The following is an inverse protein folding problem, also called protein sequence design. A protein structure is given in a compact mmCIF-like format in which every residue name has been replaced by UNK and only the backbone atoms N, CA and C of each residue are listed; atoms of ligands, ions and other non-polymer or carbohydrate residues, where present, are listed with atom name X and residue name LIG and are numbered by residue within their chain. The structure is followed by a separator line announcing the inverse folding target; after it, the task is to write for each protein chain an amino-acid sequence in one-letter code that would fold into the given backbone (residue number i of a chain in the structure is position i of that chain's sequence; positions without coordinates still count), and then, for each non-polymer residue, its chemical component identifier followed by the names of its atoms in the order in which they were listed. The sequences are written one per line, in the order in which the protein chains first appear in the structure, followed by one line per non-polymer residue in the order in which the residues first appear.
data_IF_021537848581
#
_entry.id   IF_021537848581
#
_cell.length_a   1.000
_cell.length_b   1.000
_cell.length_c   1.000
_cell.angle_alpha   90.00
_cell.angle_beta   90.00
_cell.angle_gamma   90.00
#
_symmetry.space_group_name_H-M   'P 1'
#
loop_
_entity.id
_entity.type
_entity.pdbx_description
1 polymer ?
#
# COMPACT_ATOMS: atom_id res chain seq x y z
N UNK A 1 0.06 32.20 0.60
CA UNK A 1 0.71 31.15 1.47
C UNK A 1 -0.22 29.76 1.28
N UNK A 2 -1.25 29.72 0.22
CA UNK A 2 -2.03 28.65 -0.34
C UNK A 2 -0.92 27.24 -1.28
N UNK A 3 -0.21 28.25 -2.00
CA UNK A 3 0.87 26.79 -2.25
C UNK A 3 1.99 26.18 -1.85
N UNK A 4 2.23 25.90 0.03
CA UNK A 4 2.73 25.19 0.12
C UNK A 4 2.19 23.70 0.67
N UNK A 5 0.71 23.69 0.71
CA UNK A 5 -0.23 22.97 1.63
C UNK A 5 -0.41 21.78 0.57
N UNK A 6 -0.56 21.81 -1.03
CA UNK A 6 -0.85 21.55 -2.00
C UNK A 6 0.51 20.17 -2.30
N UNK A 7 1.66 20.88 -2.41
CA UNK A 7 3.18 19.70 -2.45
C UNK A 7 2.61 18.68 -1.36
N UNK A 8 2.46 18.87 -0.10
CA UNK A 8 2.26 18.20 0.77
C UNK A 8 0.95 17.54 0.48
N UNK A 9 0.03 17.75 -0.43
CA UNK A 9 -0.97 16.79 -0.49
C UNK A 9 -0.79 15.83 -1.73
N UNK A 10 -0.14 15.76 -2.66
CA UNK A 10 0.53 14.69 -3.10
C UNK A 10 1.81 13.75 -2.61
N UNK A 11 2.28 14.80 -1.83
CA UNK A 11 3.47 13.78 -0.92
C UNK A 11 2.69 13.07 0.11
N UNK A 12 1.37 13.19 0.52
CA UNK A 12 0.72 13.16 1.51
C UNK A 12 0.03 11.53 1.17
N UNK A 13 -0.28 11.74 -0.31
CA UNK A 13 -0.96 10.22 -0.89
C UNK A 13 0.36 8.78 -0.87
N UNK A 14 1.28 9.37 -1.70
CA UNK A 14 2.66 8.34 -1.41
C UNK A 14 3.32 8.16 -0.06
N UNK A 15 3.15 9.30 0.94
CA UNK A 15 3.61 9.57 1.98
C UNK A 15 2.85 8.79 3.37
N UNK A 16 0.96 8.68 2.93
CA UNK A 16 -0.07 8.53 3.54
C UNK A 16 0.45 6.64 3.20
N UNK A 17 0.55 6.10 2.16
CA UNK A 17 0.97 5.39 1.38
C UNK A 17 2.16 4.06 2.46
N UNK A 18 3.26 4.98 2.55
CA UNK A 18 4.17 4.41 3.20
C UNK A 18 4.17 4.88 4.47
N UNK A 19 3.80 5.76 5.08
CA UNK A 19 2.92 6.03 6.93
C UNK A 19 2.15 4.59 7.41
N UNK A 20 1.31 4.34 6.15
CA UNK A 20 0.69 2.92 6.49
C UNK A 20 1.31 2.01 6.57
N UNK A 21 1.83 1.29 5.55
CA UNK A 21 3.14 0.86 5.43
C UNK A 21 4.42 0.46 6.35
N UNK A 22 4.63 1.55 6.77
CA UNK A 22 5.76 2.24 8.43
C UNK A 22 5.20 1.92 9.58
N UNK A 23 3.94 2.34 9.45
CA UNK A 23 3.04 2.18 10.98
C UNK A 23 2.45 1.09 11.02
N UNK A 24 2.23 0.34 10.05
CA UNK A 24 1.86 -1.36 10.01
C UNK A 24 2.94 -1.71 10.44
N UNK A 25 4.13 -2.54 9.88
CA UNK A 25 5.71 -2.45 9.86
C UNK A 25 5.86 -2.12 11.87
N UNK A 26 6.08 -0.71 12.10
CA UNK A 26 5.87 -0.50 13.65
C UNK A 26 5.14 -1.21 14.92
N UNK A 27 3.57 -0.96 14.18
CA UNK A 27 2.66 -1.94 15.47
C UNK A 27 3.10 -3.21 15.19
N UNK A 28 3.10 -3.62 14.21
CA UNK A 28 3.65 -5.31 14.40
C UNK A 28 5.25 -5.57 15.42
N UNK A 29 5.90 -4.92 14.87
CA UNK A 29 7.22 -4.98 15.79
C UNK A 29 6.74 -4.20 17.50
N UNK A 30 5.83 -3.45 17.81
CA UNK A 30 5.60 -3.44 18.47
C UNK A 30 4.71 -4.97 19.98
N UNK A 31 3.74 -5.06 18.88
CA UNK A 31 3.20 -6.42 19.26
C UNK A 31 4.41 -7.34 19.67
N UNK A 32 5.01 -7.86 18.92
CA UNK A 32 6.17 -8.53 18.41
C UNK A 32 7.07 -8.55 19.53
N UNK A 33 7.38 -7.18 20.72
CA UNK A 33 8.10 -6.69 21.69
C UNK A 33 7.32 -6.75 22.98
N UNK A 34 5.83 -6.17 22.56
CA UNK A 34 5.24 -6.65 23.88
C UNK A 34 5.00 -8.09 23.58
N UNK A 35 5.01 -9.32 23.39
CA UNK A 35 4.47 -10.96 23.09
C UNK A 35 6.02 -10.89 23.27
N UNK A 36 7.14 -11.03 23.76
CA UNK A 36 8.67 -11.27 23.84
C UNK A 36 8.51 -10.68 25.43
N UNK A 37 8.16 -9.37 25.38
CA UNK A 37 8.46 -8.80 26.96
C UNK A 37 7.04 -9.78 27.88
N UNK A 38 6.40 -10.01 27.60
CA UNK A 38 5.52 -10.98 28.22
C UNK A 38 5.60 -12.45 28.56
N UNK A 39 6.48 -13.03 27.11
CA UNK A 39 7.12 -14.28 27.56
C UNK A 39 8.71 -14.08 28.47
N UNK A 40 9.56 -13.74 28.28
CA UNK A 40 9.90 -13.33 28.99
C UNK A 40 10.02 -12.54 31.05
N UNK A 41 9.00 -11.99 30.86
CA UNK A 41 8.30 -11.89 32.24
C UNK A 41 7.15 -12.73 33.15
N UNK A 42 7.48 -14.02 31.99
CA UNK A 42 6.90 -15.18 32.80
C UNK A 42 7.85 -15.94 33.71
N UNK A 43 8.05 -15.70 35.25
CA UNK A 43 8.88 -16.08 36.23
C UNK A 43 9.04 -17.34 36.57
N UNK A 44 9.71 -18.65 35.58
CA UNK A 44 10.03 -19.99 35.90
C UNK A 44 9.87 -19.82 37.51
N UNK A 45 8.79 -20.31 38.34
CA UNK A 45 8.46 -20.76 39.54
C UNK A 45 9.37 -22.25 39.74
N UNK A 46 10.39 -21.93 41.09
CA UNK A 46 10.97 -23.45 41.06
C UNK A 46 9.83 -24.28 41.85
N UNK A 47 10.20 -25.35 41.48
CA UNK A 47 9.43 -26.66 41.88
C UNK A 47 9.23 -26.32 43.32
N UNK A 48 7.62 -27.37 43.64
CA UNK A 48 7.30 -27.27 44.69
C UNK A 48 6.49 -28.57 44.79
N UNK A 49 6.43 -29.73 45.53
CA UNK A 49 6.13 -31.01 45.74
C UNK A 49 4.85 -30.91 46.92
N UNK A 50 3.36 -31.41 45.83
CA UNK A 50 2.38 -31.62 47.19
C UNK A 50 1.74 -30.92 48.21
N UNK A 51 0.68 -31.49 48.08
CA UNK A 51 -0.73 -30.99 48.99
C UNK A 51 -1.16 -30.34 49.62
N UNK A 52 -2.33 -29.65 49.53
CA UNK A 52 -3.88 -30.14 50.20
C UNK A 52 -5.04 -29.09 49.56
N UNK A 53 -6.25 -30.26 49.61
CA UNK A 53 -7.56 -29.40 49.71
C UNK A 53 -8.15 -28.41 50.21
N UNK A 54 -8.83 -27.83 48.89
CA UNK A 54 -9.98 -27.05 49.59
C UNK A 54 -10.67 -27.06 48.64
N UNK A 55 -12.35 -27.37 49.37
CA UNK A 55 -13.61 -27.67 48.72
C UNK A 55 -13.95 -26.85 49.05
N UNK A 56 -14.86 -25.57 48.00
CA UNK A 56 -15.90 -25.01 47.78
C UNK A 56 -16.89 -25.00 47.73
N UNK A 57 -18.41 -25.55 48.34
CA UNK A 57 -19.35 -26.20 47.64
C UNK A 57 -20.32 -25.41 46.92
N UNK A 58 -20.00 -24.21 46.25
CA UNK A 58 -20.93 -23.45 45.78
C UNK A 58 -21.68 -23.53 44.70
N UNK A 59 -20.90 -24.63 43.47
CA UNK A 59 -22.28 -24.92 42.22
C UNK A 59 -21.97 -26.44 42.53
N UNK A 60 -22.84 -27.22 42.88
CA UNK A 60 -22.81 -28.40 42.70
C UNK A 60 -23.42 -28.75 41.70
N UNK A 61 -23.26 -29.59 40.69
CA UNK A 61 -24.34 -30.63 39.81
C UNK A 61 -25.48 -30.04 39.12
N UNK A 62 -24.95 -31.32 37.43
CA UNK A 62 -25.35 -32.14 36.99
C UNK A 62 -24.85 -32.95 35.79
N UNK A 63 -25.07 -33.87 35.89
CA UNK A 63 -24.65 -34.92 35.03
C UNK A 63 -24.01 -35.48 34.28
N UNK A 64 -23.19 -36.57 35.18
CA UNK A 64 -22.29 -37.74 34.70
C UNK A 64 -22.75 -38.12 33.25
N UNK A 65 -22.12 -37.91 32.62
CA UNK A 65 -21.37 -38.41 31.22
C UNK A 65 -20.34 -39.71 31.60
N UNK A 66 -20.22 -40.90 30.93
CA UNK A 66 -19.14 -41.61 30.99
C UNK A 66 -18.13 -41.25 29.93
N UNK A 67 -17.24 -41.76 30.31
CA UNK A 67 -15.95 -41.64 29.68
C UNK A 67 -16.08 -41.81 27.75
N UNK A 68 -16.43 -40.39 27.17
CA UNK A 68 -15.94 -41.01 25.57
C UNK A 68 -14.49 -40.46 26.04
N UNK A 69 -13.79 -41.81 25.11
CA UNK A 69 -12.31 -41.67 24.60
C UNK A 69 -12.32 -40.72 23.79
N UNK A 70 -12.50 -39.11 23.64
CA UNK A 70 -11.54 -38.53 22.75
C UNK A 70 -10.17 -39.03 22.84
N UNK A 71 -10.18 -39.58 21.64
CA UNK A 71 -8.51 -39.40 21.14
C UNK A 71 -8.21 -38.15 20.56
N UNK A 72 -7.28 -37.58 21.35
CA UNK A 72 -6.32 -36.25 21.21
C UNK A 72 -5.64 -36.77 20.22
N UNK A 73 -6.18 -36.44 19.08
CA UNK A 73 -5.26 -35.68 17.89
C UNK A 73 -4.81 -35.11 18.75
N UNK A 74 -2.67 -34.78 18.31
CA UNK A 74 -2.28 -33.69 18.46
C UNK A 74 -2.85 -32.53 17.58
N UNK A 75 -3.28 -31.40 18.60
CA UNK A 75 -3.71 -30.04 18.37
C UNK A 75 -2.26 -30.24 17.37
N UNK A 76 -2.80 -29.28 15.82
CA UNK A 76 -2.09 -28.59 14.75
C UNK A 76 -0.74 -27.78 15.35
N UNK A 77 0.22 -28.62 15.88
CA UNK A 77 1.13 -27.95 16.17
C UNK A 77 1.72 -26.46 14.91
N UNK A 78 1.46 -25.14 15.08
CA UNK A 78 2.23 -24.38 14.50
C UNK A 78 3.97 -24.09 14.36
N UNK A 79 4.03 -24.13 13.43
CA UNK A 79 5.53 -24.07 12.84
C UNK A 79 6.20 -23.22 13.71
N UNK A 80 7.47 -23.81 14.10
CA UNK A 80 7.88 -23.04 15.75
C UNK A 80 8.88 -21.67 15.25
N UNK A 81 8.11 -20.57 15.65
CA UNK A 81 9.04 -19.20 15.12
C UNK A 81 10.62 -19.68 14.88
N UNK A 82 10.59 -19.22 13.76
CA UNK A 82 11.62 -18.84 13.08
C UNK A 82 12.40 -17.93 13.02
N UNK A 83 13.56 -18.10 13.66
CA UNK A 83 14.53 -16.62 14.57
C UNK A 83 14.63 -15.97 13.40
N UNK A 84 14.05 -15.32 12.47
CA UNK A 84 14.58 -14.55 11.05
C UNK A 84 15.19 -13.55 11.63
N UNK A 85 16.30 -13.12 11.34
CA UNK A 85 16.84 -11.85 11.66
C UNK A 85 16.13 -11.28 10.98
N UNK A 86 16.32 -9.67 11.20
CA UNK A 86 16.01 -8.08 10.85
C UNK A 86 16.45 -8.41 8.86
N UNK A 87 17.63 -8.50 8.82
CA UNK A 87 17.87 -8.71 7.46
C UNK A 87 17.39 -9.84 6.66
N UNK A 88 17.18 -11.09 6.76
CA UNK A 88 16.38 -12.44 6.57
C UNK A 88 15.06 -12.17 5.70
N UNK A 89 14.49 -11.42 7.00
CA UNK A 89 13.24 -11.13 6.63
C UNK A 89 12.94 -10.29 5.68
N UNK A 90 14.05 -8.72 5.34
CA UNK A 90 13.97 -7.82 4.40
C UNK A 90 13.93 -8.67 2.92
N UNK A 91 15.27 -9.41 2.96
CA UNK A 91 15.80 -10.07 1.70
C UNK A 91 14.53 -11.44 1.36
N UNK A 92 13.78 -12.20 2.19
CA UNK A 92 12.07 -12.85 1.89
C UNK A 92 11.45 -11.52 1.15
N UNK A 93 11.28 -10.77 1.90
CA UNK A 93 10.20 -9.85 1.43
C UNK A 93 10.55 -8.92 0.01
N UNK A 94 11.71 -8.88 0.21
CA UNK A 94 11.95 -8.43 -1.58
C UNK A 94 11.79 -9.68 -2.72
N UNK A 95 12.38 -10.62 -2.22
CA UNK A 95 12.38 -11.96 -2.97
C UNK A 95 10.70 -12.27 -3.60
N UNK A 96 9.55 -11.99 -2.59
CA UNK A 96 8.36 -11.95 -2.81
C UNK A 96 8.03 -10.88 -3.34
N UNK A 97 8.11 -9.86 -3.43
CA UNK A 97 8.22 -9.33 -4.47
C UNK A 97 8.71 -8.74 -5.63
N UNK A 98 9.97 -9.15 -5.91
CA UNK A 98 10.26 -9.14 -7.20
C UNK A 98 9.75 -10.68 -7.43
N UNK A 99 9.25 -11.80 -7.29
CA UNK A 99 8.57 -12.77 -7.68
C UNK A 99 7.28 -12.13 -8.29
N UNK A 100 6.37 -11.66 -7.50
CA UNK A 100 5.04 -10.93 -7.83
C UNK A 100 5.37 -9.84 -8.76
N UNK A 101 6.36 -8.74 -8.73
CA UNK A 101 5.86 -7.88 -9.77
C UNK A 101 7.10 -7.52 -10.53
N UNK A 102 8.56 -8.19 -10.63
CA UNK A 102 9.74 -8.85 -11.52
C UNK A 102 9.24 -9.44 -12.43
N UNK A 103 9.80 -9.67 -13.86
CA UNK A 103 10.04 -10.33 -14.88
C UNK A 103 10.35 -11.56 -14.33
N UNK A 104 9.60 -12.73 -15.10
CA UNK A 104 10.07 -14.02 -14.60
C UNK A 104 11.17 -14.88 -15.35
N UNK A 105 12.01 -16.01 -15.30
CA UNK A 105 12.94 -16.19 -16.27
C UNK A 105 12.27 -16.53 -17.52
N UNK A 106 12.93 -16.03 -18.77
CA UNK A 106 12.22 -15.78 -20.04
C UNK A 106 11.31 -15.63 -20.27
N UNK A 107 10.41 -14.73 -19.32
CA UNK A 107 8.82 -14.15 -19.46
C UNK A 107 8.98 -13.37 -20.72
N UNK A 108 8.02 -13.53 -21.32
CA UNK A 108 7.49 -12.57 -22.42
C UNK A 108 6.76 -11.07 -22.08
N UNK A 109 6.93 -10.16 -22.75
CA UNK A 109 6.67 -8.96 -22.14
C UNK A 109 4.53 -9.20 -21.93
N UNK A 110 4.09 -9.93 -22.92
CA UNK A 110 2.66 -10.05 -22.76
C UNK A 110 2.23 -11.02 -21.95
N UNK A 111 3.57 -12.29 -21.39
CA UNK A 111 3.31 -12.91 -20.82
C UNK A 111 3.54 -12.63 -18.84
N UNK A 112 4.12 -11.32 -18.76
CA UNK A 112 3.99 -10.51 -17.86
C UNK A 112 3.04 -9.21 -17.79
N UNK A 113 2.57 -8.76 -18.38
CA UNK A 113 1.27 -8.57 -18.59
C UNK A 113 -0.04 -8.73 -18.52
N UNK A 114 -0.32 -10.02 -18.69
CA UNK A 114 -1.22 -11.24 -18.49
C UNK A 114 -1.50 -10.72 -16.85
N UNK A 115 -0.51 -11.47 -16.36
CA UNK A 115 -0.43 -11.46 -14.81
C UNK A 115 -0.23 -10.05 -14.34
N UNK A 116 0.29 -9.15 -14.60
CA UNK A 116 0.44 -8.52 -13.77
C UNK A 116 -0.56 -7.17 -13.67
N UNK A 117 -1.39 -6.87 -14.97
CA UNK A 117 -2.43 -5.58 -15.55
C UNK A 117 -4.01 -6.51 -14.75
N UNK A 118 -4.03 -7.69 -14.63
CA UNK A 118 -5.24 -7.63 -13.94
C UNK A 118 -5.37 -7.20 -12.18
N UNK A 119 -4.21 -7.44 -11.84
CA UNK A 119 -3.69 -7.02 -10.45
C UNK A 119 -3.89 -5.39 -10.32
N UNK A 120 -3.42 -5.01 -11.16
CA UNK A 120 -3.29 -3.34 -11.22
C UNK A 120 -4.54 -3.24 -11.15
N UNK A 121 -5.35 -3.27 -12.13
CA UNK A 121 -7.16 -2.74 -12.43
C UNK A 121 -7.72 -3.12 -11.28
N UNK A 122 -7.75 -4.73 -11.07
CA UNK A 122 -8.50 -4.90 -9.49
C UNK A 122 -7.98 -4.35 -8.11
N UNK A 123 -6.96 -3.69 -8.08
CA UNK A 123 -6.22 -2.72 -7.11
C UNK A 123 -6.76 -1.25 -7.21
N UNK A 124 -7.14 -0.94 -8.11
CA UNK A 124 -7.22 0.32 -8.49
C UNK A 124 -8.65 1.02 -8.64
N UNK A 125 -10.00 0.03 -9.03
CA UNK A 125 -11.06 -0.29 -9.40
C UNK A 125 -11.93 1.17 -8.49
N UNK A 126 -12.04 0.76 -7.08
CA UNK A 126 -12.59 1.26 -6.23
C UNK A 126 -11.96 2.91 -6.14
N UNK A 127 -11.19 2.87 -6.10
CA UNK A 127 -9.70 4.27 -5.66
C UNK A 127 -10.59 4.77 -7.21
N UNK A 128 -10.46 4.47 -7.92
CA UNK A 128 -10.52 5.16 -9.71
C UNK A 128 -12.62 5.73 -9.47
N UNK A 129 -13.44 4.67 -8.89
CA UNK A 129 -14.59 4.97 -8.85
C UNK A 129 -14.79 6.21 -8.28
N UNK A 130 -14.18 6.13 -6.67
CA UNK A 130 -14.60 7.09 -5.84
C UNK A 130 -13.59 7.82 -6.11
N UNK A 131 -12.67 8.59 -6.82
CA UNK A 131 -12.20 9.40 -7.19
C UNK A 131 -13.08 10.12 -8.52
N UNK A 132 -13.28 9.68 -9.44
CA UNK A 132 -14.27 10.10 -10.51
C UNK A 132 -15.65 10.52 -9.85
N UNK A 133 -16.04 10.26 -8.64
CA UNK A 133 -17.13 10.47 -8.33
C UNK A 133 -17.03 11.69 -7.08
N UNK A 134 -16.27 11.64 -6.92
CA UNK A 134 -15.54 12.92 -6.31
C UNK A 134 -15.17 14.04 -7.42
N UNK A 135 -14.77 13.65 -8.15
CA UNK A 135 -14.93 14.76 -9.40
C UNK A 135 -15.74 15.20 -9.44
N UNK A 136 -16.78 14.12 -10.80
CA UNK A 136 -18.46 14.27 -10.59
C UNK A 136 -18.78 15.91 -9.70
N UNK A 137 -18.87 15.17 -8.56
CA UNK A 137 -19.54 16.40 -7.30
C UNK A 137 -18.97 17.62 -7.53
N UNK A 138 -17.76 17.70 -6.88
CA UNK A 138 -16.28 19.10 -7.04
C UNK A 138 -16.76 19.72 -8.42
N UNK A 139 -16.88 19.11 -9.61
CA UNK A 139 -17.40 19.85 -10.81
C UNK A 139 -18.94 20.43 -10.53
N UNK A 140 -19.75 19.75 -10.52
CA UNK A 140 -21.23 20.36 -9.94
C UNK A 140 -21.22 21.50 -8.83
N UNK A 141 -20.57 21.36 -7.64
CA UNK A 141 -20.47 22.10 -6.75
C UNK A 141 -19.68 23.49 -7.22
N UNK A 142 -18.44 23.68 -8.05
CA UNK A 142 -17.86 24.11 -8.74
C UNK A 142 -18.84 24.90 -10.21
N UNK A 143 -19.23 24.43 -10.31
CA UNK A 143 -19.96 25.39 -11.88
C UNK A 143 -19.17 24.84 -12.85
N UNK A 144 -18.25 23.51 -13.00
CA UNK A 144 -17.13 23.57 -14.44
C UNK A 144 -18.38 23.14 -14.88
N UNK A 145 -17.99 24.19 -16.34
CA UNK A 145 -18.86 23.92 -17.75
C UNK A 145 -18.27 22.91 -18.40
N UNK A 146 -18.69 21.76 -19.41
CA UNK A 146 -18.68 21.00 -20.50
C UNK A 146 -17.45 21.04 -20.61
N UNK A 147 -17.40 22.56 -21.28
CA UNK A 147 -16.31 22.78 -22.01
C UNK A 147 -15.14 22.69 -21.35
N UNK A 148 -15.23 22.92 -20.21
CA UNK A 148 -14.13 23.26 -19.29
C UNK A 148 -13.39 21.84 -18.85
N UNK A 149 -14.50 20.86 -18.34
CA UNK A 149 -14.47 19.43 -18.41
C UNK A 149 -13.45 18.89 -19.44
N UNK A 150 -13.73 19.41 -20.51
CA UNK A 150 -13.13 18.69 -21.68
C UNK A 150 -12.07 18.95 -21.53
N UNK A 151 -11.47 20.18 -21.78
CA UNK A 151 -9.88 20.69 -21.30
C UNK A 151 -9.47 20.49 -20.34
N UNK A 152 -10.07 20.19 -19.20
CA UNK A 152 -9.23 19.76 -18.03
C UNK A 152 -8.98 17.83 -18.34
N UNK A 153 -10.04 16.94 -19.23
CA UNK A 153 -9.59 15.48 -19.42
C UNK A 153 -8.32 15.86 -21.06
N UNK A 154 -8.28 16.91 -21.54
CA UNK A 154 -7.51 16.82 -22.67
C UNK A 154 -6.00 17.31 -21.74
N UNK A 155 -5.74 18.22 -20.75
CA UNK A 155 -4.89 18.30 -20.18
C UNK A 155 -4.29 17.25 -19.20
N UNK A 156 -5.29 15.98 -18.89
CA UNK A 156 -4.73 15.12 -17.63
C UNK A 156 -4.35 13.88 -18.83
N UNK A 157 -4.79 13.77 -20.06
CA UNK A 157 -4.66 12.68 -21.52
C UNK A 157 -2.81 12.94 -21.23
N UNK A 158 -2.32 13.97 -21.13
CA UNK A 158 -1.05 14.69 -21.26
C UNK A 158 0.05 14.71 -20.23
N UNK A 159 -0.66 14.71 -18.88
CA UNK A 159 -0.23 14.76 -17.95
C UNK A 159 0.38 13.36 -17.74
N UNK A 160 -0.95 12.03 -18.05
CA UNK A 160 -0.83 10.69 -17.96
C UNK A 160 0.44 10.11 -19.02
N UNK A 161 0.73 10.52 -19.69
CA UNK A 161 1.65 10.15 -20.89
C UNK A 161 2.72 10.54 -20.52
N UNK A 162 2.88 11.82 -19.88
CA UNK A 162 4.17 12.59 -19.50
C UNK A 162 5.02 11.58 -18.08
N UNK A 163 3.77 11.09 -17.25
CA UNK A 163 3.85 10.53 -15.93
C UNK A 163 4.04 9.05 -16.28
N UNK A 164 3.57 8.32 -17.17
CA UNK A 164 3.84 6.93 -17.29
C UNK A 164 5.65 7.28 -18.76
N UNK A 165 5.71 8.00 -19.47
CA UNK A 165 6.78 8.10 -19.85
C UNK A 165 7.96 8.30 -18.92
N UNK A 166 7.81 8.93 -18.13
CA UNK A 166 8.99 9.01 -16.69
C UNK A 166 9.11 8.04 -15.90
N UNK A 167 8.07 7.21 -15.79
CA UNK A 167 7.91 5.96 -14.70
C UNK A 167 8.62 5.14 -15.78
N UNK A 168 8.24 4.74 -16.79
CA UNK A 168 8.71 3.89 -17.52
C UNK A 168 10.24 4.00 -18.12
N UNK A 169 10.76 5.39 -18.22
CA UNK A 169 12.29 5.59 -18.15
C UNK A 169 12.57 5.24 -16.58
N UNK A 170 12.48 5.57 -15.58
CA UNK A 170 12.52 5.27 -13.78
C UNK A 170 13.10 3.39 -13.93
N UNK A 171 12.13 2.74 -14.13
CA UNK A 171 12.20 1.35 -14.40
C UNK A 171 12.80 0.74 -15.64
N UNK A 172 13.04 1.65 -16.51
CA UNK A 172 14.17 1.06 -17.42
C UNK A 172 16.00 1.52 -16.83
N UNK A 173 15.93 2.62 -16.56
CA UNK A 173 17.38 3.43 -15.62
C UNK A 173 17.26 2.18 -14.64
N UNK A 174 16.58 1.62 -13.90
CA UNK A 174 16.62 0.52 -12.63
C UNK A 174 16.31 1.66 -11.20
N UNK A 175 16.03 2.68 -11.23
CA UNK A 175 15.53 3.82 -9.94
C UNK A 175 14.30 3.28 -9.46
N UNK A 176 13.52 2.63 -10.32
CA UNK A 176 12.43 1.73 -9.84
C UNK A 176 12.31 0.17 -10.75
N UNK A 177 12.53 -0.69 -9.26
CA UNK A 177 12.98 -2.08 -9.63
C UNK A 177 12.69 -2.51 -8.71
N UNK A 178 11.93 -3.65 -9.07
CA UNK A 178 10.79 -4.87 -8.22
C UNK A 178 12.00 -5.98 -7.61
N UNK A 179 13.47 -5.97 -8.11
CA UNK A 179 14.49 -7.02 -7.62
C UNK A 179 15.35 -6.43 -6.43
N UNK A 180 15.42 -5.10 -6.86
CA UNK A 180 16.59 -4.41 -5.43
C UNK A 180 15.72 -3.19 -4.76
N UNK A 181 16.14 -2.95 -3.89
CA UNK A 181 15.64 -1.70 -2.94
C UNK A 181 16.71 -0.43 -3.22
N UNK A 182 16.02 0.33 -4.18
CA UNK A 182 17.48 1.54 -4.77
C UNK A 182 16.02 2.63 -3.62
N UNK A 183 16.35 3.36 -2.31
CA UNK A 183 15.75 4.21 -1.69
C UNK A 183 15.95 5.66 -2.03
N UNK A 184 17.22 6.17 -3.00
CA UNK A 184 17.41 7.43 -3.43
C UNK A 184 16.63 7.40 -5.00
N UNK A 185 16.50 6.11 -5.72
CA UNK A 185 15.84 6.39 -7.03
C UNK A 185 14.70 6.51 -6.43
N UNK A 186 14.29 6.26 -5.61
CA UNK A 186 12.41 6.45 -5.10
C UNK A 186 12.12 7.84 -4.84
N UNK A 187 13.24 8.60 -3.99
CA UNK A 187 13.19 9.63 -3.59
C UNK A 187 13.32 10.61 -4.99
N UNK A 188 13.99 10.18 -5.46
CA UNK A 188 14.25 10.98 -7.03
C UNK A 188 13.33 11.02 -8.00
N UNK A 189 12.80 9.75 -8.39
CA UNK A 189 11.53 9.38 -8.74
C UNK A 189 10.10 10.41 -8.22
N UNK A 190 10.05 10.07 -7.03
CA UNK A 190 9.18 10.84 -6.57
C UNK A 190 8.81 12.68 -6.19
N UNK A 191 10.27 12.63 -6.36
CA UNK A 191 10.83 14.21 -6.76
C UNK A 191 10.16 14.48 -7.97
N UNK A 192 10.53 14.18 -8.82
CA UNK A 192 10.39 14.37 -10.38
C UNK A 192 9.05 14.45 -10.18
N UNK A 193 8.32 12.86 -10.40
CA UNK A 193 6.95 13.26 -10.24
C UNK A 193 5.80 14.14 -10.22
N UNK A 194 6.13 14.59 -8.56
CA UNK A 194 6.07 16.10 -8.03
C UNK A 194 6.31 17.06 -8.68
N UNK A 195 6.94 17.33 -9.88
CA UNK A 195 7.23 18.04 -10.88
C UNK A 195 6.17 18.33 -11.69
N UNK A 196 5.49 16.68 -12.38
CA UNK A 196 4.82 16.86 -13.23
C UNK A 196 3.72 16.86 -12.75
N UNK A 197 3.19 16.79 -11.75
CA UNK A 197 2.32 17.19 -11.29
C UNK A 197 2.14 18.79 -10.28
N UNK A 198 2.73 19.54 -10.08
CA UNK A 198 3.28 20.98 -10.05
C UNK A 198 2.70 21.64 -11.56
N UNK A 199 3.20 20.88 -13.03
CA UNK A 199 2.45 21.36 -14.10
C UNK A 199 1.49 21.25 -14.33
N UNK A 200 1.18 20.17 -14.17
CA UNK A 200 -0.68 19.71 -14.02
C UNK A 200 -1.09 21.01 -13.22
N UNK A 201 -0.82 21.17 -12.25
CA UNK A 201 -1.54 22.17 -11.13
C UNK A 201 -1.60 23.62 -11.89
N UNK A 202 -0.30 23.88 -12.94
CA UNK A 202 -0.56 24.75 -13.91
C UNK A 202 -1.59 25.18 -14.99
N UNK A 203 -1.62 23.90 -15.21
CA UNK A 203 -2.44 23.69 -16.75
C UNK A 203 -4.00 24.05 -15.99
N UNK A 204 -4.84 23.68 -15.10
CA UNK A 204 -5.47 23.55 -14.64
C UNK A 204 -6.21 24.67 -14.04
N UNK A 205 -5.56 25.79 -13.57
CA UNK A 205 -4.99 26.78 -13.29
C UNK A 205 -5.31 28.12 -14.21
N UNK A 206 -5.02 27.45 -15.87
CA UNK A 206 -5.53 27.69 -16.82
C UNK A 206 -7.17 27.97 -17.22
N UNK A 207 -7.53 26.77 -16.87
CA UNK A 207 -8.66 26.34 -17.24
C UNK A 207 -9.74 27.26 -16.12
N UNK A 208 -9.56 26.53 -14.76
CA UNK A 208 -10.48 26.90 -13.83
C UNK A 208 -10.01 28.17 -13.49
N UNK A 209 -11.06 29.29 -13.43
CA UNK A 209 -11.30 30.31 -12.28
C UNK A 209 -10.46 29.91 -10.94
N UNK A 210 -9.80 30.87 -9.97
CA UNK A 210 -9.55 30.55 -9.28
C UNK A 210 -10.54 30.14 -7.54
N UNK A 211 -11.97 30.99 -7.95
CA UNK A 211 -13.37 30.24 -6.97
C UNK A 211 -13.53 29.18 -7.38
N UNK A 212 -13.92 28.89 -8.90
CA UNK A 212 -13.85 27.13 -8.86
C UNK A 212 -12.86 26.43 -8.25
N UNK A 213 -11.54 25.94 -8.40
CA UNK A 213 -10.14 25.69 -7.40
C UNK A 213 -10.58 25.66 -6.16
N UNK A 214 -10.78 26.62 -5.71
CA UNK A 214 -11.24 27.16 -4.30
C UNK A 214 -12.35 25.69 -4.11
N UNK A 215 -13.52 26.33 -4.66
CA UNK A 215 -14.49 25.86 -4.23
C UNK A 215 -14.76 24.05 -4.33
N UNK A 216 -13.82 23.40 -5.36
CA UNK A 216 -13.17 21.75 -5.61
C UNK A 216 -12.64 21.74 -4.62
N UNK A 217 -11.30 22.56 -4.03
CA UNK A 217 -10.80 21.85 -2.47
C UNK A 217 -11.66 22.00 -1.79
N UNK A 218 -12.72 22.76 -1.43
CA UNK A 218 -13.88 22.84 -0.40
C UNK A 218 -14.28 21.95 -0.51
N UNK A 219 -14.72 21.27 -1.14
CA UNK A 219 -15.66 19.73 -1.31
C UNK A 219 -15.08 18.51 -0.87
N UNK A 220 -13.42 18.49 -0.80
CA UNK A 220 -12.49 17.30 0.03
C UNK A 220 -11.87 16.91 -1.74
N UNK A 221 -11.70 17.46 -2.52
CA UNK A 221 -11.48 16.95 -3.71
C UNK A 221 -9.52 17.11 -4.34
N UNK A 222 -9.24 16.35 -4.47
CA UNK A 222 -7.62 16.41 -4.51
C UNK A 222 -7.17 16.14 -5.82
N UNK A 223 -6.34 17.06 -6.63
CA UNK A 223 -6.46 16.73 -8.39
C UNK A 223 -5.10 15.64 -7.91
N UNK A 224 -3.95 15.80 -7.03
CA UNK A 224 -2.95 14.79 -6.89
C UNK A 224 -3.39 13.13 -6.90
N UNK A 225 -4.38 13.18 -6.06
CA UNK A 225 -5.01 11.63 -5.74
C UNK A 225 -6.04 11.15 -7.11
N UNK A 226 -7.03 12.31 -7.76
CA UNK A 226 -6.94 11.87 -8.98
C UNK A 226 -6.48 11.41 -10.43
N UNK A 227 -5.48 12.31 -10.24
CA UNK A 227 -4.47 11.99 -11.28
C UNK A 227 -3.67 10.65 -10.87
N UNK A 228 -3.73 10.16 -9.64
CA UNK A 228 -2.59 9.03 -9.36
C UNK A 228 -3.03 8.00 -9.05
N UNK A 229 -5.05 8.15 -9.16
CA UNK A 229 -5.27 6.66 -9.13
C UNK A 229 -6.04 6.56 -10.99
N UNK A 230 -6.21 7.52 -11.59
CA UNK A 230 -6.84 7.43 -13.23
C UNK A 230 -5.70 7.30 -14.11
N UNK A 231 -4.36 7.63 -13.61
CA UNK A 231 -3.31 7.65 -14.69
C UNK A 231 -3.44 5.39 -15.00
N UNK A 232 -2.89 5.86 -16.31
CA UNK A 232 -3.50 4.17 -16.84
C UNK A 232 -2.27 3.36 -17.05
N UNK A 233 -1.56 3.04 -15.68
CA UNK A 233 -0.59 2.51 -15.01
C UNK A 233 -0.36 1.04 -15.84
N UNK A 234 -1.61 0.62 -15.68
CA UNK A 234 -1.70 -0.83 -16.65
C UNK A 234 -0.97 -0.37 -18.35
N UNK A 235 -0.21 0.58 -18.82
CA UNK A 235 0.07 0.74 -19.93
C UNK A 235 1.79 0.84 -19.48
N UNK A 236 1.85 1.17 -18.03
CA UNK A 236 3.64 0.85 -17.91
C UNK A 236 4.39 -0.43 -18.67
N UNK A 237 5.75 -0.04 -19.36
CA UNK A 237 6.43 -1.17 -19.81
C UNK A 237 7.28 -1.75 -18.83
N UNK A 238 6.75 -3.78 -18.85
CA UNK A 238 7.48 -4.51 -17.84
C UNK A 238 8.81 -3.93 -17.57
N UNK A 239 9.25 -4.34 -16.43
CA UNK A 239 10.54 -4.26 -15.92
C UNK A 239 11.53 -5.37 -16.65
N UNK A 240 12.93 -4.78 -16.77
CA UNK A 240 14.07 -5.31 -17.67
C UNK A 240 13.93 -6.83 -16.93
N UNK A 241 14.79 -7.58 -17.35
CA UNK A 241 15.18 -9.12 -16.56
C UNK A 241 15.67 -8.85 -14.90
N UNK A 242 15.85 -9.69 -13.93
CA UNK A 242 16.58 -9.65 -13.00
C UNK A 242 18.39 -9.92 -13.73
N UNK A 243 19.41 -9.27 -13.24
CA UNK A 243 20.51 -9.42 -13.44
C UNK A 243 21.28 -10.63 -13.08
N UNK A 244 21.99 -11.40 -13.48
CA UNK A 244 22.31 -12.73 -12.57
C UNK A 244 23.33 -11.96 -11.77
N UNK A 245 23.39 -12.92 -10.87
CA UNK A 245 23.72 -12.53 -9.47
C UNK A 245 25.40 -13.08 -9.94
#
# INVERSE_FOLDING_TARGET
MARATWVLSASTVLGVGLSIWLYLDNRELRSELATQRRDAATPTAPDKVAAARTTDPWNAATRTLGPAKASAAPLPTLPEPTKETRLERRQRRQAEFAAMFGRGDGETDDEYRARIVPLIKGGLLIPRQRVDEMRRQAEQLAGVTAEQSKKLDKAFENIYADALDYTNKAVADGLLSPYERNVSGWLEYAGGLGGILNDANGQIGQILSPDQLKTMSASGFEWGEYLGFNAPWENLTPPPPAKPR
#
